data_IF_874787528099
#
_entry.id   IF_874787528099
#
_cell.length_a   1.000
_cell.length_b   1.000
_cell.length_c   1.000
_cell.angle_alpha   90.00
_cell.angle_beta   90.00
_cell.angle_gamma   90.00
#
_symmetry.space_group_name_H-M   'P 1'
#
loop_
_entity.id
_entity.type
_entity.pdbx_description
1 polymer ?
#
# COMPACT_ATOMS: atom_id res chain seq x y z
N UNK A 1 -74.89 -4.41 -3.37
CA UNK A 1 -73.78 -5.38 -2.54
C UNK A 1 -72.63 -4.91 -3.57
N UNK A 2 -71.69 -3.60 -2.70
CA UNK A 2 -70.38 -3.56 -3.68
C UNK A 2 -68.85 -4.21 -2.82
N UNK A 3 -68.32 -5.06 -4.04
CA UNK A 3 -67.50 -6.02 -3.54
C UNK A 3 -66.23 -4.94 -3.60
N UNK A 4 -65.74 -4.54 -2.48
CA UNK A 4 -64.37 -3.70 -2.07
C UNK A 4 -63.40 -4.99 -2.56
N UNK A 5 -62.69 -5.08 -3.87
CA UNK A 5 -61.43 -5.53 -3.96
C UNK A 5 -60.37 -4.56 -3.09
N UNK A 6 -59.53 -5.66 -1.95
CA UNK A 6 -58.73 -5.17 -1.27
C UNK A 6 -57.18 -5.21 -2.70
N UNK A 7 -56.35 -4.97 -2.83
CA UNK A 7 -55.33 -5.38 -3.58
C UNK A 7 -54.32 -4.81 -2.38
N UNK A 8 -53.84 -6.03 -2.46
CA UNK A 8 -53.26 -6.45 -1.29
C UNK A 8 -51.71 -6.10 -2.31
N UNK A 9 -51.14 -4.60 -2.02
CA UNK A 9 -49.61 -4.58 -2.64
C UNK A 9 -48.25 -5.04 -1.74
N UNK A 10 -47.89 -6.13 -2.32
CA UNK A 10 -47.06 -6.73 -2.22
C UNK A 10 -45.46 -6.08 -2.24
N UNK A 11 -44.98 -5.23 -1.10
CA UNK A 11 -44.24 -4.50 -1.69
C UNK A 11 -43.10 -5.53 -1.49
N UNK A 12 -42.05 -6.13 -2.20
CA UNK A 12 -40.93 -6.93 -2.27
C UNK A 12 -40.13 -5.86 -2.19
N UNK A 13 -39.67 -5.29 -0.67
CA UNK A 13 -38.36 -4.95 -0.40
C UNK A 13 -36.68 -5.94 -0.89
N UNK A 14 -36.83 -5.39 -1.99
CA UNK A 14 -35.01 -6.04 -2.04
C UNK A 14 -34.54 -5.60 -1.10
N UNK A 15 -34.28 -5.93 -0.27
CA UNK A 15 -33.08 -5.53 1.06
C UNK A 15 -31.50 -5.71 0.21
N UNK A 16 -30.83 -4.55 -0.99
CA UNK A 16 -29.64 -4.55 -1.57
C UNK A 16 -28.76 -4.71 -0.22
N UNK A 17 -28.24 -5.63 0.64
CA UNK A 17 -27.26 -5.70 1.39
C UNK A 17 -26.16 -4.79 0.52
N UNK A 18 -26.19 -3.85 1.22
CA UNK A 18 -24.56 -2.90 0.81
C UNK A 18 -23.97 -3.37 1.72
N UNK A 19 -23.11 -4.27 1.20
CA UNK A 19 -21.82 -5.30 1.53
C UNK A 19 -21.07 -3.89 2.04
N UNK A 20 -20.37 -3.85 3.19
CA UNK A 20 -19.23 -2.73 4.06
C UNK A 20 -18.57 -2.85 2.98
N UNK A 21 -17.81 -2.11 2.26
CA UNK A 21 -16.31 -2.18 1.33
C UNK A 21 -15.25 -1.95 2.72
N UNK A 22 -14.64 -3.42 2.02
CA UNK A 22 -13.57 -3.97 2.84
C UNK A 22 -11.98 -3.30 1.88
N UNK A 23 -11.39 -3.37 2.82
CA UNK A 23 -9.58 -3.08 2.61
C UNK A 23 -9.13 -4.35 2.70
N UNK A 24 -8.33 -4.86 1.89
CA UNK A 24 -7.50 -6.04 1.61
C UNK A 24 -5.94 -5.45 1.83
N UNK A 25 -5.16 -6.12 2.87
CA UNK A 25 -3.58 -5.72 2.54
C UNK A 25 -2.76 -6.84 3.12
N UNK A 26 -1.68 -6.98 2.13
CA UNK A 26 -0.68 -7.70 2.47
C UNK A 26 0.25 -6.86 2.82
N UNK A 27 1.34 -7.34 3.58
CA UNK A 27 1.95 -6.80 4.46
C UNK A 27 3.34 -7.58 4.29
N UNK A 28 4.73 -7.17 3.38
CA UNK A 28 5.67 -7.93 3.54
C UNK A 28 6.89 -7.10 3.97
N UNK A 29 8.09 -7.85 4.75
CA UNK A 29 8.93 -7.25 5.43
C UNK A 29 10.19 -8.01 5.29
N UNK A 30 11.31 -8.11 4.82
CA UNK A 30 12.41 -9.52 4.16
C UNK A 30 13.38 -7.90 5.52
N UNK A 31 13.89 -9.25 7.17
CA UNK A 31 14.73 -8.47 7.58
C UNK A 31 15.95 -9.95 7.77
N UNK A 32 15.59 -11.21 6.95
CA UNK A 32 17.00 -12.38 6.96
C UNK A 32 16.99 -12.07 5.78
N UNK A 33 18.53 -12.12 5.03
CA UNK A 33 18.55 -12.81 3.55
C UNK A 33 19.57 -13.42 4.06
N UNK A 34 19.44 -14.41 4.47
CA UNK A 34 20.44 -15.58 5.04
C UNK A 34 21.68 -15.15 4.99
N UNK A 35 22.26 -13.63 5.14
CA UNK A 35 23.75 -13.15 5.07
C UNK A 35 23.29 -12.09 5.92
N UNK A 36 24.03 -12.32 6.96
CA UNK A 36 24.35 -11.42 7.94
C UNK A 36 24.60 -9.67 7.78
N UNK A 37 25.43 -10.00 6.74
CA UNK A 37 26.03 -8.29 6.02
C UNK A 37 24.91 -7.42 5.01
N UNK A 38 23.72 -8.05 5.35
CA UNK A 38 23.56 -7.52 4.57
C UNK A 38 21.45 -7.92 5.16
N UNK A 39 21.52 -8.53 6.21
CA UNK A 39 20.17 -8.16 7.37
C UNK A 39 20.01 -6.52 7.36
N UNK A 40 18.62 -6.64 7.77
CA UNK A 40 18.13 -5.10 8.15
C UNK A 40 17.65 -5.64 9.43
N UNK A 41 17.48 -5.10 10.44
CA UNK A 41 16.82 -4.75 11.68
C UNK A 41 15.71 -4.45 11.79
N UNK A 42 14.93 -3.56 11.31
CA UNK A 42 13.48 -2.93 12.09
C UNK A 42 12.44 -3.62 11.01
N UNK A 43 12.57 -3.93 9.63
CA UNK A 43 11.83 -4.38 8.84
C UNK A 43 10.62 -5.07 9.41
N UNK A 44 10.94 -6.05 9.80
CA UNK A 44 10.02 -7.39 10.72
C UNK A 44 8.82 -6.64 11.71
N UNK A 45 9.71 -5.54 12.48
CA UNK A 45 9.09 -4.83 13.73
C UNK A 45 8.33 -3.84 13.09
N UNK A 46 8.15 -3.23 11.90
CA UNK A 46 7.58 -2.00 11.29
C UNK A 46 6.33 -2.63 10.81
N UNK A 47 6.52 -3.86 9.88
CA UNK A 47 5.37 -4.77 9.13
C UNK A 47 4.68 -5.19 10.46
N UNK A 48 4.95 -5.44 11.23
CA UNK A 48 3.97 -6.10 13.24
C UNK A 48 3.33 -4.80 13.34
N UNK A 49 4.20 -3.75 13.90
CA UNK A 49 3.44 -2.20 13.50
C UNK A 49 2.26 -1.88 12.84
N UNK A 50 2.67 -2.10 11.74
CA UNK A 50 1.36 -1.71 10.50
C UNK A 50 0.50 -2.17 10.57
N UNK A 51 0.77 -3.75 11.18
CA UNK A 51 -0.09 -4.83 10.77
C UNK A 51 -1.44 -4.63 12.31
N UNK A 52 -0.74 -3.99 13.05
CA UNK A 52 -1.77 -3.95 14.36
C UNK A 52 -2.47 -2.56 13.86
N UNK A 53 -1.94 -1.65 12.96
CA UNK A 53 -2.81 -0.22 12.82
C UNK A 53 -3.95 -0.47 12.06
N UNK A 54 -3.74 -1.71 11.34
CA UNK A 54 -4.54 -1.97 9.80
C UNK A 54 -5.90 -2.69 10.59
N UNK A 55 -5.47 -3.61 11.70
CA UNK A 55 -6.73 -4.50 12.22
C UNK A 55 -7.53 -3.44 12.72
N UNK A 56 -6.51 -2.78 13.94
CA UNK A 56 -7.54 -2.00 14.89
C UNK A 56 -8.25 -0.99 13.68
N UNK A 57 -8.09 -1.33 12.43
CA UNK A 57 -9.06 -0.55 11.23
C UNK A 57 -9.92 -1.19 10.69
N UNK A 58 -9.95 -2.32 11.04
CA UNK A 58 -10.80 -3.75 10.51
C UNK A 58 -10.48 -4.00 8.96
N UNK A 59 -9.42 -3.96 8.79
CA UNK A 59 -8.51 -4.25 7.28
C UNK A 59 -8.31 -5.70 7.73
N UNK A 60 -8.69 -6.43 6.60
CA UNK A 60 -8.49 -7.79 6.38
C UNK A 60 -6.88 -8.10 5.67
N UNK A 61 -5.93 -8.18 6.90
CA UNK A 61 -4.25 -8.50 6.44
C UNK A 61 -3.87 -9.71 6.52
N UNK A 62 -3.15 -9.90 5.24
CA UNK A 62 -2.11 -10.68 5.54
C UNK A 62 -0.62 -10.33 5.59
N UNK A 63 0.11 -10.99 6.38
CA UNK A 63 1.44 -10.87 7.05
C UNK A 63 2.70 -11.51 6.87
N UNK A 64 3.50 -11.41 5.80
CA UNK A 64 4.80 -12.38 5.65
C UNK A 64 5.58 -11.73 6.13
N UNK A 65 6.61 -12.16 6.68
CA UNK A 65 7.98 -11.40 6.99
C UNK A 65 9.62 -12.60 7.10
N UNK A 66 10.65 -11.66 7.34
CA UNK A 66 11.60 -12.32 7.49
C UNK A 66 11.90 -13.66 6.08
N UNK A 67 12.10 -14.80 6.30
CA UNK A 67 12.56 -15.63 4.93
C UNK A 67 11.23 -16.21 4.10
N UNK A 68 9.90 -15.69 5.50
CA UNK A 68 8.99 -16.08 4.57
C UNK A 68 8.62 -15.21 3.44
N UNK A 69 8.83 -14.02 3.59
CA UNK A 69 8.67 -13.02 2.26
C UNK A 69 9.48 -13.19 1.39
N UNK A 70 9.51 -14.49 0.80
CA UNK A 70 10.13 -14.37 -1.04
C UNK A 70 9.52 -14.57 -2.09
N UNK A 71 9.51 -14.64 -3.04
CA UNK A 71 9.10 -14.23 -4.08
C UNK A 71 7.80 -15.02 -3.94
N UNK A 72 7.51 -16.22 -4.04
CA UNK A 72 6.43 -17.09 -4.24
C UNK A 72 5.65 -16.95 -3.32
N UNK A 73 5.77 -16.35 -2.16
CA UNK A 73 4.83 -16.60 -1.50
C UNK A 73 4.08 -15.09 -1.56
N UNK A 74 5.27 -13.62 -1.52
CA UNK A 74 4.80 -12.37 -1.95
C UNK A 74 3.73 -12.84 -3.69
N UNK A 75 3.79 -13.52 -4.73
CA UNK A 75 2.88 -13.87 -5.35
C UNK A 75 1.83 -14.36 -5.39
N UNK A 76 1.90 -15.52 -4.70
CA UNK A 76 0.69 -16.36 -4.15
C UNK A 76 -0.38 -15.56 -3.11
N UNK A 77 0.43 -14.86 -1.95
CA UNK A 77 -0.56 -13.66 -1.13
C UNK A 77 -1.43 -12.70 -2.11
N UNK A 78 -0.59 -12.04 -2.77
CA UNK A 78 -1.30 -11.06 -3.47
C UNK A 78 -2.46 -11.33 -4.38
N UNK A 79 -1.75 -12.12 -5.63
CA UNK A 79 -2.84 -13.10 -6.40
C UNK A 79 -4.02 -13.55 -5.50
N UNK A 80 -4.33 -14.02 -4.04
CA UNK A 80 -5.29 -14.15 -3.39
C UNK A 80 -5.99 -13.38 -3.15
N UNK A 81 -5.48 -11.96 -2.56
CA UNK A 81 -6.21 -10.63 -2.18
C UNK A 81 -6.74 -10.33 -3.80
N UNK A 82 -6.04 -10.34 -4.62
CA UNK A 82 -6.48 -9.71 -5.95
C UNK A 82 -7.85 -10.75 -6.32
N UNK A 83 -7.60 -12.23 -6.18
CA UNK A 83 -9.17 -12.62 -6.88
C UNK A 83 -10.39 -12.62 -5.23
N UNK A 84 -10.24 -12.23 -3.92
CA UNK A 84 -10.55 -11.52 -3.16
C UNK A 84 -11.82 -10.41 -2.86
N UNK A 85 -11.20 -9.39 -3.78
CA UNK A 85 -11.64 -8.24 -3.71
C UNK A 85 -12.66 -7.60 -4.49
N UNK A 86 -13.66 -6.75 -4.13
CA UNK A 86 -14.63 -6.68 -4.76
C UNK A 86 -14.24 -5.57 -5.83
N UNK A 87 -15.06 -4.57 -6.72
CA UNK A 87 -15.31 -3.60 -7.18
C UNK A 87 -15.07 -2.35 -6.01
N UNK A 88 -15.44 -2.64 -5.14
CA UNK A 88 -15.77 -1.46 -4.18
C UNK A 88 -14.68 -1.42 -3.20
N UNK A 89 -13.80 -2.53 -3.20
CA UNK A 89 -13.02 -2.69 -2.00
C UNK A 89 -11.95 -2.11 -2.80
N UNK A 90 -10.96 -2.21 -1.37
CA UNK A 90 -9.26 -1.46 -1.54
C UNK A 90 -8.54 -2.43 -1.30
N UNK A 91 -7.67 -2.25 -2.35
CA UNK A 91 -6.08 -3.22 -2.27
C UNK A 91 -5.17 -2.74 -1.66
N UNK A 92 -4.04 -2.80 -0.42
CA UNK A 92 -2.82 -2.41 0.25
C UNK A 92 -2.19 -3.13 0.00
N UNK A 93 -0.54 -2.99 -1.00
CA UNK A 93 0.81 -3.60 -0.82
C UNK A 93 1.55 -2.90 -0.15
N UNK A 94 2.12 -3.46 0.96
CA UNK A 94 3.42 -2.51 1.64
C UNK A 94 4.54 -3.84 1.62
N UNK A 95 5.48 -3.18 0.83
CA UNK A 95 7.03 -3.45 1.28
C UNK A 95 7.81 -2.90 1.74
N UNK A 96 8.43 -3.43 3.21
CA UNK A 96 10.25 -2.93 3.28
C UNK A 96 11.01 -4.28 3.12
N UNK A 97 12.34 -3.62 2.84
CA UNK A 97 13.34 -4.61 2.56
C UNK A 97 14.44 -3.51 1.96
N UNK A 98 15.07 -4.72 0.91
CA UNK A 98 16.24 -3.65 0.13
C UNK A 98 15.25 -3.84 -1.03
N UNK A 99 15.74 -2.85 -2.01
CA UNK A 99 15.50 -2.11 -3.47
C UNK A 99 16.67 -2.54 -4.23
N UNK A 100 16.20 -2.21 -5.57
CA UNK A 100 17.28 -2.37 -6.71
C UNK A 100 16.36 -1.38 -7.86
N UNK A 101 17.23 -1.12 -8.70
CA UNK A 101 16.43 -0.54 -9.84
C UNK A 101 15.90 -1.16 -10.86
N UNK A 102 13.96 -0.64 -10.90
CA UNK A 102 12.68 -1.18 -11.15
C UNK A 102 12.63 -2.46 -10.37
N UNK A 103 12.72 -2.89 -9.32
CA UNK A 103 12.42 -3.72 -8.19
C UNK A 103 12.83 -3.20 -7.10
N UNK A 104 12.00 -4.51 -6.20
CA UNK A 104 12.64 -5.05 -5.02
C UNK A 104 13.41 -6.52 -5.02
N UNK A 105 13.81 -6.87 -3.73
CA UNK A 105 14.44 -7.95 -3.18
C UNK A 105 13.76 -8.59 -2.42
N UNK A 106 13.03 -9.46 -2.45
CA UNK A 106 12.63 -10.76 -1.29
C UNK A 106 13.76 -11.27 -1.13
N UNK A 107 13.46 -12.47 0.04
CA UNK A 107 14.38 -12.62 1.04
C UNK A 107 14.47 -14.16 0.54
N UNK A 108 14.23 -14.72 -0.38
CA UNK A 108 15.05 -15.56 -1.28
C UNK A 108 16.29 -14.83 -2.43
N UNK A 109 16.37 -13.94 -1.83
CA UNK A 109 17.38 -12.76 -3.15
C UNK A 109 17.40 -12.77 -4.47
N UNK A 110 15.59 -12.81 -4.91
CA UNK A 110 15.15 -13.27 -6.32
C UNK A 110 14.99 -11.34 -6.55
N UNK A 111 14.66 -11.13 -7.68
CA UNK A 111 14.87 -9.33 -7.84
C UNK A 111 13.18 -9.87 -8.28
N UNK A 112 12.36 -8.97 -7.66
CA UNK A 112 10.74 -8.76 -8.09
C UNK A 112 10.60 -7.24 -8.97
N UNK A 113 9.99 -7.47 -9.84
CA UNK A 113 9.49 -6.40 -11.08
C UNK A 113 8.60 -5.69 -10.54
N UNK A 114 8.92 -4.54 -10.72
CA UNK A 114 7.19 -3.25 -10.38
C UNK A 114 6.44 -3.75 -11.48
N UNK A 115 7.05 -4.26 -12.71
CA UNK A 115 5.98 -4.68 -13.80
C UNK A 115 5.04 -6.17 -13.42
N UNK A 116 5.78 -6.66 -13.12
CA UNK A 116 5.36 -7.81 -12.32
C UNK A 116 4.24 -7.48 -11.57
N UNK A 117 4.44 -6.35 -10.39
CA UNK A 117 3.77 -6.47 -9.68
C UNK A 117 2.43 -5.78 -10.23
N UNK A 118 2.56 -5.07 -11.01
CA UNK A 118 1.21 -3.82 -11.89
C UNK A 118 0.44 -5.22 -12.59
N UNK A 119 1.20 -6.19 -13.12
CA UNK A 119 0.44 -7.27 -13.61
C UNK A 119 -0.32 -7.97 -13.42
N UNK A 120 0.22 -8.52 -12.30
CA UNK A 120 -1.00 -9.22 -11.15
C UNK A 120 -1.85 -8.32 -10.39
N UNK A 121 -1.54 -7.24 -10.16
CA UNK A 121 -2.50 -5.93 -9.58
C UNK A 121 -3.70 -5.85 -10.65
N UNK A 122 -3.41 -5.34 -11.77
CA UNK A 122 -4.05 -5.42 -12.70
C UNK A 122 -4.97 -6.03 -13.22
N UNK A 123 -5.22 -7.42 -12.30
CA UNK A 123 -5.92 -8.46 -12.51
C UNK A 123 -7.42 -8.33 -11.36
N UNK A 124 -7.00 -7.23 -10.63
CA UNK A 124 -7.90 -7.04 -9.77
C UNK A 124 -9.77 -6.63 -9.84
N UNK A 125 -10.71 -6.49 -9.54
CA UNK A 125 -12.03 -6.02 -9.47
C UNK A 125 -11.54 -4.44 -8.63
N UNK A 126 -11.23 -4.83 -7.42
CA UNK A 126 -10.88 -3.49 -7.26
C UNK A 126 -10.43 -2.04 -7.59
N UNK A 127 -11.15 -0.99 -7.89
CA UNK A 127 -11.14 -0.21 -8.14
C UNK A 127 -9.94 0.47 -7.62
N UNK A 128 -9.16 0.24 -6.16
CA UNK A 128 -8.49 1.39 -5.86
C UNK A 128 -7.21 0.51 -5.57
N UNK A 129 -6.03 0.38 -6.23
CA UNK A 129 -4.35 0.09 -5.04
C UNK A 129 -3.55 0.77 -4.94
N UNK A 130 -3.29 0.83 -3.53
CA UNK A 130 -2.20 1.54 -3.20
C UNK A 130 -0.78 0.68 -3.00
N UNK A 131 0.41 1.34 -3.03
CA UNK A 131 1.63 0.00 -3.25
C UNK A 131 2.23 1.17 -2.17
N UNK A 132 2.64 1.12 -0.77
CA UNK A 132 3.90 1.53 -0.17
C UNK A 132 5.02 1.02 -0.45
N UNK A 133 6.46 1.18 -0.75
CA UNK A 133 6.78 0.61 -0.84
C UNK A 133 8.83 1.64 0.23
N UNK A 134 8.88 0.89 1.23
CA UNK A 134 10.22 0.98 1.95
C UNK A 134 11.49 0.25 1.25
N UNK A 135 11.87 1.01 0.44
CA UNK A 135 12.64 0.12 -0.33
C UNK A 135 13.87 1.52 -0.70
N UNK A 136 15.22 1.06 -0.81
CA UNK A 136 15.89 2.09 -1.72
C UNK A 136 15.71 2.07 -3.24
N UNK A 137 16.19 3.01 -3.75
CA UNK A 137 15.78 3.28 -5.26
C UNK A 137 14.38 3.21 -5.67
N UNK A 138 13.32 2.88 -4.80
CA UNK A 138 11.96 2.69 -4.77
C UNK A 138 11.22 3.69 -6.03
N UNK A 139 11.91 4.71 -6.17
CA UNK A 139 11.34 5.73 -7.04
C UNK A 139 11.30 5.56 -8.25
N UNK A 140 12.17 4.49 -8.88
CA UNK A 140 12.77 3.65 -9.91
C UNK A 140 11.09 3.22 -10.44
N UNK A 141 10.28 2.99 -9.92
CA UNK A 141 8.93 2.69 -10.29
C UNK A 141 7.80 4.14 -11.26
N UNK A 142 8.70 4.57 -11.47
CA UNK A 142 8.87 6.13 -12.35
C UNK A 142 8.73 5.43 -13.90
N UNK A 143 10.15 4.34 -14.19
CA UNK A 143 10.27 3.74 -15.29
C UNK A 143 9.40 3.11 -15.95
N UNK A 144 8.30 2.91 -14.99
CA UNK A 144 6.75 2.13 -15.80
C UNK A 144 6.17 3.08 -16.47
N UNK A 145 6.03 2.43 -17.64
CA UNK A 145 4.60 3.55 -18.20
C UNK A 145 3.52 4.32 -17.45
N UNK A 146 3.28 5.51 -17.65
CA UNK A 146 2.09 5.91 -16.71
C UNK A 146 0.64 5.48 -17.44
N UNK A 147 0.22 4.78 -18.55
CA UNK A 147 -0.70 4.19 -19.15
C UNK A 147 -0.71 2.51 -17.90
N UNK A 148 0.01 1.98 -17.29
CA UNK A 148 0.26 1.09 -16.62
C UNK A 148 -0.65 1.36 -15.03
N UNK A 149 -0.58 2.41 -14.81
CA UNK A 149 -1.49 3.38 -13.52
C UNK A 149 -2.89 3.26 -13.66
N UNK A 150 -3.67 2.84 -14.91
CA UNK A 150 -4.95 2.81 -14.74
C UNK A 150 -5.73 4.48 -15.07
N UNK A 151 -5.24 4.75 -15.93
CA UNK A 151 -5.55 6.17 -16.99
C UNK A 151 -6.47 5.26 -18.00
N UNK A 152 -7.80 4.94 -17.50
CA UNK A 152 -8.78 4.40 -18.15
C UNK A 152 -9.89 3.71 -17.50
N UNK A 153 -11.71 3.09 -17.84
CA UNK A 153 -12.08 2.80 -17.19
C UNK A 153 -12.15 1.38 -16.88
N UNK A 154 -11.32 0.93 -17.37
CA UNK A 154 -10.89 -1.09 -17.60
C UNK A 154 -10.03 -1.53 -15.79
N UNK A 155 -9.14 -0.63 -15.76
CA UNK A 155 -8.38 -1.37 -14.95
C UNK A 155 -8.05 -0.65 -13.52
N UNK A 156 -7.65 -1.47 -12.36
CA UNK A 156 -7.68 -0.83 -11.13
C UNK A 156 -6.81 0.51 -11.44
N UNK A 157 -7.02 1.69 -10.61
CA UNK A 157 -6.07 2.95 -10.32
C UNK A 157 -4.95 2.09 -9.23
N UNK A 158 -3.48 2.47 -10.09
CA UNK A 158 -3.11 1.67 -9.44
C UNK A 158 -2.06 3.03 -8.35
N UNK A 159 -1.84 3.22 -7.26
CA UNK A 159 -0.99 4.20 -6.63
C UNK A 159 0.37 3.32 -6.02
N UNK A 160 1.43 4.28 -6.37
CA UNK A 160 2.70 4.15 -5.64
C UNK A 160 3.22 5.15 -4.52
N UNK A 161 3.36 4.62 -3.70
CA UNK A 161 4.18 5.99 -2.47
C UNK A 161 5.56 5.10 -1.88
N UNK A 162 6.83 5.26 -2.73
CA UNK A 162 7.96 5.21 -2.43
C UNK A 162 8.81 6.13 -1.37
N UNK A 163 9.64 5.39 -0.37
CA UNK A 163 10.47 6.07 0.38
C UNK A 163 11.54 6.83 -0.23
N UNK A 164 12.17 6.51 -1.21
CA UNK A 164 13.12 7.72 -1.78
C UNK A 164 13.39 7.77 -3.25
N UNK A 165 13.69 8.78 -3.93
CA UNK A 165 13.66 9.01 -5.50
C UNK A 165 14.40 7.69 -6.04
N UNK A 166 14.45 7.81 -7.80
CA UNK A 166 15.23 6.60 -8.32
C UNK A 166 16.69 6.92 -8.58
N UNK A 167 17.19 7.37 -7.75
CA UNK A 167 18.84 7.94 -7.85
C UNK A 167 19.18 7.97 -6.48
N UNK A 168 18.56 7.74 -5.69
CA UNK A 168 19.22 7.87 -4.08
C UNK A 168 19.74 6.54 -4.02
N UNK A 169 20.98 6.82 -4.51
CA UNK A 169 21.83 5.34 -4.39
C UNK A 169 22.15 5.71 -2.36
N UNK A 170 21.43 4.36 -1.53
CA UNK A 170 21.88 4.43 -0.29
C UNK A 170 23.03 3.67 -0.53
N UNK A 171 24.31 3.60 -0.64
CA UNK A 171 25.53 3.32 -0.15
C UNK A 171 25.63 2.71 1.35
N UNK A 172 25.84 1.55 2.00
CA UNK A 172 26.06 1.23 3.19
C UNK A 172 24.79 1.88 4.11
N UNK A 173 24.26 2.47 4.25
CA UNK A 173 23.37 3.47 5.39
C UNK A 173 21.88 2.86 5.11
N UNK A 174 21.35 2.10 3.96
CA UNK A 174 20.29 1.88 4.17
C UNK A 174 19.65 0.72 5.22
N UNK A 175 20.35 0.32 6.14
CA UNK A 175 20.15 0.67 7.91
C UNK A 175 19.60 1.40 8.40
N UNK A 176 19.25 2.46 7.95
CA UNK A 176 18.98 3.79 8.94
C UNK A 176 17.84 4.28 7.88
N UNK A 177 17.99 4.50 6.59
CA UNK A 177 16.40 4.89 5.83
C UNK A 177 15.27 4.32 6.28
N UNK A 178 15.38 3.07 6.08
CA UNK A 178 13.93 2.21 5.74
C UNK A 178 13.29 2.31 7.46
N UNK A 179 13.57 3.05 8.10
CA UNK A 179 12.69 3.37 9.39
C UNK A 179 12.23 4.82 9.13
N UNK A 180 12.66 5.46 8.81
CA UNK A 180 12.26 7.01 8.72
C UNK A 180 10.82 7.38 7.90
N UNK A 181 10.71 6.71 6.97
CA UNK A 181 9.45 6.26 5.79
C UNK A 181 8.33 5.48 6.41
N UNK A 182 8.55 4.33 7.02
CA UNK A 182 7.47 3.19 8.08
C UNK A 182 7.30 4.20 8.80
N UNK A 183 7.78 4.80 9.89
CA UNK A 183 7.43 5.28 10.99
C UNK A 183 6.60 6.64 10.16
N UNK A 184 6.92 6.97 9.78
CA UNK A 184 6.35 8.62 9.20
C UNK A 184 4.76 8.07 8.88
N UNK A 185 4.65 7.04 7.80
CA UNK A 185 3.36 6.50 7.68
C UNK A 185 2.43 5.92 8.57
N UNK A 186 3.28 5.38 9.93
CA UNK A 186 3.02 4.55 10.96
C UNK A 186 1.99 6.15 11.65
N UNK A 187 2.74 7.14 11.98
CA UNK A 187 2.11 8.68 12.79
C UNK A 187 1.63 8.89 11.77
N UNK A 188 1.21 9.06 10.51
CA UNK A 188 0.39 9.33 9.36
C UNK A 188 -1.33 8.96 10.19
N UNK A 189 -1.31 7.48 9.70
CA UNK A 189 -1.96 7.12 9.47
C UNK A 189 -3.04 6.68 11.15
N UNK A 190 -2.24 7.11 11.95
CA UNK A 190 -2.49 7.23 13.80
C UNK A 190 -3.14 8.99 13.42
N UNK A 191 -3.78 9.42 12.92
CA UNK A 191 -3.96 11.12 12.84
C UNK A 191 -3.36 11.71 12.73
N UNK A 192 -1.78 11.80 12.32
CA UNK A 192 -0.82 13.11 12.58
C UNK A 192 -1.11 13.97 11.08
N UNK A 193 -1.66 12.72 9.92
CA UNK A 193 -1.97 13.51 8.75
C UNK A 193 -3.33 14.23 8.52
N UNK A 194 -3.98 13.73 9.40
CA UNK A 194 -5.05 14.56 9.17
C UNK A 194 -5.26 15.92 9.55
N UNK A 195 -5.16 16.73 8.47
CA UNK A 195 -5.06 18.62 8.34
C UNK A 195 -6.12 19.55 8.84
N UNK A 196 -7.28 18.86 8.63
CA UNK A 196 -8.52 19.19 8.22
C UNK A 196 -9.38 18.79 9.55
N UNK A 197 -8.98 17.85 10.60
CA UNK A 197 -9.53 17.21 11.39
C UNK A 197 -11.23 16.71 11.14
N UNK A 198 -11.28 16.08 10.04
CA UNK A 198 -12.18 15.74 9.27
C UNK A 198 -12.74 14.16 10.06
N UNK A 199 -11.37 13.89 10.86
CA UNK A 199 -11.16 12.35 10.86
C UNK A 199 -10.87 11.14 10.39
N UNK A 200 -11.07 11.74 8.88
CA UNK A 200 -10.51 10.75 8.06
C UNK A 200 -8.73 11.21 7.25
N UNK A 201 -8.30 9.96 6.25
CA UNK A 201 -7.08 10.37 6.36
C UNK A 201 -7.09 10.21 5.17
N UNK A 202 -7.17 11.02 3.90
CA UNK A 202 -6.68 11.31 2.21
C UNK A 202 -5.43 10.73 1.96
N UNK A 203 -5.42 10.08 0.85
CA UNK A 203 -3.84 9.79 0.21
C UNK A 203 -2.97 10.77 -0.04
N UNK A 204 -3.42 12.06 -0.46
CA UNK A 204 -3.14 13.18 -0.70
C UNK A 204 -2.39 13.85 0.79
N UNK A 205 -3.19 13.79 2.84
CA UNK A 205 -2.71 14.36 3.26
C UNK A 205 -1.70 13.62 3.88
N UNK A 206 -2.23 12.48 3.65
CA UNK A 206 -0.94 11.19 3.96
C UNK A 206 0.46 11.53 3.19
N UNK A 207 0.17 11.30 1.96
CA UNK A 207 1.43 11.65 1.78
C UNK A 207 2.36 13.18 1.77
N UNK A 208 1.75 14.58 2.04
CA UNK A 208 2.22 15.24 2.33
C UNK A 208 2.68 15.05 4.06
N UNK A 209 2.16 14.76 4.28
CA UNK A 209 2.61 14.56 6.34
C UNK A 209 3.90 13.28 5.96
N UNK A 210 3.93 12.35 5.49
CA UNK A 210 5.40 11.25 5.19
C UNK A 210 5.96 12.23 4.30
N UNK A 211 6.23 13.44 3.10
CA UNK A 211 6.95 13.82 2.68
C UNK A 211 7.53 14.65 3.48
N UNK A 212 6.82 15.48 4.34
CA UNK A 212 7.50 16.51 4.96
C UNK A 212 8.42 16.12 6.42
N UNK A 213 7.89 14.74 7.45
CA UNK A 213 8.34 14.43 8.30
C UNK A 213 9.72 13.12 7.54
N UNK A 214 9.56 12.67 6.70
CA UNK A 214 10.77 11.82 6.34
C UNK A 214 12.03 13.37 5.26
N UNK A 215 11.61 14.21 4.84
CA UNK A 215 12.78 15.40 4.03
C UNK A 215 13.21 16.12 5.92
N UNK A 216 12.60 16.44 6.50
CA UNK A 216 13.04 17.30 7.42
C UNK A 216 14.02 16.61 8.56
N UNK A 217 13.85 14.97 8.74
CA UNK A 217 14.33 14.16 9.57
C UNK A 217 15.91 13.73 8.74
N UNK A 218 16.00 13.79 7.54
CA UNK A 218 17.27 13.20 6.62
C UNK A 218 17.50 14.60 5.93
N UNK A 219 17.29 15.60 6.11
CA UNK A 219 17.77 16.78 5.47
C UNK A 219 18.90 17.05 6.56
N UNK A 220 20.47 17.45 5.36
CA UNK A 220 21.78 17.73 6.01
C UNK A 220 22.31 16.47 6.31
N UNK A 221 21.67 15.39 6.01
CA UNK A 221 22.33 13.99 5.80
C UNK A 221 22.97 13.41 4.55
N UNK A 222 24.08 12.74 4.31
CA UNK A 222 24.21 12.24 3.49
C UNK A 222 23.50 11.27 2.55
N UNK A 223 22.10 11.25 3.37
CA UNK A 223 20.92 10.24 2.69
C UNK A 223 19.73 10.79 2.58
N UNK A 224 20.07 12.05 2.65
CA UNK A 224 18.50 12.47 2.07
C UNK A 224 17.21 11.49 1.35
N UNK A 225 16.62 11.71 1.85
CA UNK A 225 14.72 11.04 1.41
C UNK A 225 14.39 11.58 0.80
N UNK A 226 13.88 11.92 -0.35
CA UNK A 226 12.86 12.67 -0.86
C UNK A 226 11.39 11.48 -1.32
N UNK A 227 10.63 10.92 -0.57
CA UNK A 227 9.10 10.56 -0.64
C UNK A 227 8.51 10.44 -2.34
N UNK A 228 7.95 9.38 -2.96
CA UNK A 228 7.66 10.05 -4.07
C UNK A 228 6.10 9.23 -4.05
N UNK A 229 5.20 9.91 -4.94
CA UNK A 229 3.97 9.72 -4.74
C UNK A 229 3.52 9.59 -6.35
N UNK A 230 3.65 8.23 -6.87
CA UNK A 230 3.16 8.43 -8.53
C UNK A 230 1.23 7.43 -8.30
N UNK A 231 0.73 8.40 -8.91
CA UNK A 231 -0.76 7.77 -8.78
C UNK A 231 -1.39 9.12 -9.70
N UNK A 232 -2.73 8.23 -10.58
CA UNK A 232 -3.56 9.43 -11.07
C UNK A 232 -3.87 10.58 -10.41
N UNK A 233 -4.30 12.02 -10.18
CA UNK A 233 -4.76 12.87 -9.41
C UNK A 233 -6.18 12.42 -8.62
N UNK A 234 -6.91 11.76 -9.83
CA UNK A 234 -8.22 11.50 -8.87
C UNK A 234 -8.11 10.84 -7.55
N UNK A 235 -7.05 10.10 -7.49
CA UNK A 235 -6.49 9.38 -6.12
C UNK A 235 -6.55 9.94 -4.69
N UNK A 236 -5.90 11.09 -4.82
CA UNK A 236 -5.29 11.86 -3.78
C UNK A 236 -6.33 12.38 -2.94
N UNK A 237 -7.65 12.51 -3.63
CA UNK A 237 -8.81 12.76 -2.66
C UNK A 237 -9.64 11.39 -2.03
N UNK A 238 -8.90 10.05 -2.38
CA UNK A 238 -9.13 8.84 -1.67
C UNK A 238 -8.90 9.08 -0.25
N UNK A 239 -10.23 8.30 0.54
CA UNK A 239 -10.17 7.98 2.08
C UNK A 239 -9.41 6.62 2.34
N UNK A 240 -8.24 6.64 2.63
CA UNK A 240 -7.25 5.74 3.12
C UNK A 240 -8.33 4.74 4.67
N UNK A 241 -8.36 5.70 5.55
CA UNK A 241 -8.97 4.99 6.97
C UNK A 241 -9.28 6.25 7.86
N UNK A 242 -10.42 5.95 8.60
CA UNK A 242 -10.75 7.00 9.58
C UNK A 242 -10.18 6.42 10.92
N UNK A 243 -10.48 7.49 12.10
CA UNK A 243 -10.12 6.83 12.98
C UNK A 243 -11.04 7.73 14.41
#
# INVERSE_FOLDING_TARGET
MKKLFAIIGMLMLVAFSIQAQKTYALLAGVSNYGDPNINLSNTTKDVKRLNTIFKSQEFVTAMITSQNANHDNIVKKLQAIVRLAKPDDKIIFFFSGHGSPGGFVPSDRSFFNYQELVDILKKAKAKNVFCFIDACMSGSVKTISANNFGIGNNYPRICFMTSSDANELSRESSLVGNGFFTKALIKGLKGMSDKNTDKSITLGELYNYIYKDVVHRTSGSQNEMHPQLLCPDSMKGIVLTKF
#
